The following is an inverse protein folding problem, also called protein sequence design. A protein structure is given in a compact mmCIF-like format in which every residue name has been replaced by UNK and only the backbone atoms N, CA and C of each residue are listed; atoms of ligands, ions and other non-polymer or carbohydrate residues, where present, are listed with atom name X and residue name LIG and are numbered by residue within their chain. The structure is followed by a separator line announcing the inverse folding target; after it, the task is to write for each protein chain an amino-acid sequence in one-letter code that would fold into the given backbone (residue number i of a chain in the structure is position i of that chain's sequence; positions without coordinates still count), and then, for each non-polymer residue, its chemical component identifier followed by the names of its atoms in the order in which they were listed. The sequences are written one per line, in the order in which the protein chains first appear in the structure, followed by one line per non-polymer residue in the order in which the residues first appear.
data_IF_488217500468
#
_entry.id   IF_488217500468
#
_cell.length_a   1.000
_cell.length_b   1.000
_cell.length_c   1.000
_cell.angle_alpha   90.00
_cell.angle_beta   90.00
_cell.angle_gamma   90.00
#
_symmetry.space_group_name_H-M   'P 1'
#
loop_
_entity.id
_entity.type
_entity.pdbx_description
1 polymer ?
#
# COMPACT_ATOMS: atom_id res chain seq x y z
N UNK A 1 -29.04 10.11 24.94
CA UNK A 1 -28.24 9.96 23.68
C UNK A 1 -26.64 11.23 24.15
N UNK A 2 -25.90 10.45 24.52
CA UNK A 2 -24.98 11.66 24.75
C UNK A 2 -24.16 12.23 23.85
N UNK A 3 -24.39 13.79 23.41
CA UNK A 3 -23.76 14.60 22.73
C UNK A 3 -22.33 13.52 22.47
N UNK A 4 -22.10 13.79 20.90
CA UNK A 4 -20.70 13.44 20.73
C UNK A 4 -19.65 14.46 20.84
N UNK A 5 -19.10 14.24 21.51
CA UNK A 5 -17.68 15.52 21.69
C UNK A 5 -16.91 15.69 20.57
N UNK A 6 -16.60 14.50 19.55
CA UNK A 6 -16.29 14.97 18.54
C UNK A 6 -16.62 14.27 17.04
N UNK A 7 -17.09 14.85 16.44
CA UNK A 7 -17.89 14.26 15.26
C UNK A 7 -17.36 13.72 14.25
N UNK A 8 -16.12 14.86 13.57
CA UNK A 8 -15.12 14.75 12.79
C UNK A 8 -13.66 13.50 12.75
N UNK A 9 -13.57 12.85 14.40
CA UNK A 9 -12.70 12.36 14.44
C UNK A 9 -13.69 10.82 14.67
N UNK A 10 -14.63 10.54 15.20
CA UNK A 10 -15.96 9.44 15.27
C UNK A 10 -15.95 9.13 13.96
N UNK A 11 -16.09 9.73 12.96
CA UNK A 11 -16.36 9.82 11.46
C UNK A 11 -15.10 9.27 10.53
N UNK A 12 -13.95 9.74 10.99
CA UNK A 12 -12.91 9.49 10.14
C UNK A 12 -12.04 7.72 10.89
N UNK A 13 -12.70 7.68 12.12
CA UNK A 13 -12.37 6.20 13.27
C UNK A 13 -13.18 5.46 12.44
N UNK A 14 -14.39 5.85 12.47
CA UNK A 14 -15.17 4.66 11.83
C UNK A 14 -14.93 4.01 10.02
N UNK A 15 -14.81 5.45 9.73
CA UNK A 15 -14.57 5.04 7.99
C UNK A 15 -13.49 4.14 7.92
N UNK A 16 -11.70 4.11 9.00
CA UNK A 16 -10.87 3.51 9.43
C UNK A 16 -11.10 2.13 9.57
N UNK A 17 -12.22 1.87 10.76
CA UNK A 17 -12.91 0.78 10.73
C UNK A 17 -13.35 -0.21 9.93
N UNK A 18 -14.17 0.55 8.96
CA UNK A 18 -14.84 0.26 7.89
C UNK A 18 -13.81 -0.34 6.99
N UNK A 19 -13.06 0.34 6.37
CA UNK A 19 -11.49 0.17 5.79
C UNK A 19 -11.37 -1.34 5.94
N UNK A 20 -11.04 -1.03 7.41
CA UNK A 20 -10.13 -2.46 7.63
C UNK A 20 -10.97 -3.43 7.83
N UNK A 21 -12.13 -3.78 7.98
CA UNK A 21 -12.76 -4.70 7.78
C UNK A 21 -12.98 -5.09 6.47
N UNK A 22 -13.36 -4.37 5.27
CA UNK A 22 -13.09 -4.92 3.89
C UNK A 22 -12.20 -5.42 3.50
N UNK A 23 -10.74 -4.78 3.70
CA UNK A 23 -9.35 -5.42 3.36
C UNK A 23 -9.28 -6.75 4.04
N UNK A 24 -9.66 -6.79 5.62
CA UNK A 24 -9.74 -8.13 6.31
C UNK A 24 -10.68 -9.47 5.57
N UNK A 25 -11.34 -8.84 5.02
CA UNK A 25 -12.61 -9.81 3.92
C UNK A 25 -12.00 -10.50 2.77
N UNK A 26 -11.04 -9.96 2.06
CA UNK A 26 -10.53 -9.95 0.93
C UNK A 26 -9.17 -10.83 1.47
N UNK A 27 -8.29 -10.29 1.99
CA UNK A 27 -7.40 -10.88 2.55
C UNK A 27 -7.52 -12.25 2.78
N UNK A 28 -8.64 -12.51 3.70
CA UNK A 28 -9.06 -13.97 3.86
C UNK A 28 -9.70 -14.85 2.72
N UNK A 29 -10.09 -14.00 1.76
CA UNK A 29 -10.30 -14.99 0.49
C UNK A 29 -9.36 -14.89 -0.58
N UNK A 30 -7.97 -14.31 -0.27
CA UNK A 30 -7.03 -14.19 -1.17
C UNK A 30 -6.00 -15.28 -0.98
N UNK A 31 -6.28 -15.41 0.91
CA UNK A 31 -5.33 -16.47 1.05
C UNK A 31 -6.51 -18.26 1.26
N UNK A 32 -7.46 -17.86 1.01
CA UNK A 32 -7.80 -19.09 0.65
C UNK A 32 -8.65 -19.63 2.18
N UNK A 33 -9.22 -18.92 2.89
CA UNK A 33 -9.60 -19.11 4.01
C UNK A 33 -11.01 -18.80 3.82
N UNK A 34 -11.45 -17.96 3.14
CA UNK A 34 -13.23 -18.55 2.65
C UNK A 34 -12.92 -18.49 0.82
N UNK A 35 -13.75 -19.55 0.65
CA UNK A 35 -14.19 -20.52 -0.44
C UNK A 35 -14.57 -18.82 -1.42
N UNK A 36 -15.52 -18.63 -1.16
CA UNK A 36 -16.29 -17.57 -1.96
C UNK A 36 -17.24 -15.94 -2.01
N UNK A 37 -16.45 -14.93 -2.86
CA UNK A 37 -17.22 -13.96 -2.69
C UNK A 37 -18.49 -13.70 -3.63
N UNK A 38 -19.02 -13.44 -3.24
CA UNK A 38 -20.30 -13.26 -4.74
C UNK A 38 -19.66 -11.68 -5.33
N UNK A 39 -19.68 -12.16 -6.81
CA UNK A 39 -19.07 -10.74 -7.68
C UNK A 39 -19.48 -9.80 -7.47
N UNK A 40 -20.73 -9.58 -7.50
CA UNK A 40 -21.68 -8.02 -6.67
C UNK A 40 -21.04 -7.33 -5.68
N UNK A 41 -20.92 -8.14 -4.37
CA UNK A 41 -19.70 -7.97 -3.45
C UNK A 41 -18.54 -7.60 -3.75
N UNK A 42 -18.12 -8.35 -4.26
CA UNK A 42 -16.55 -7.65 -4.61
C UNK A 42 -16.23 -6.74 -5.30
N UNK A 43 -16.96 -6.45 -6.63
CA UNK A 43 -16.96 -5.14 -6.99
C UNK A 43 -17.63 -3.67 -6.45
N UNK A 44 -17.99 -4.47 -5.35
CA UNK A 44 -18.86 -3.00 -4.25
C UNK A 44 -17.49 -2.87 -3.34
N UNK A 45 -16.72 -3.57 -3.29
CA UNK A 45 -15.70 -3.92 -2.06
C UNK A 45 -15.00 -2.62 -2.93
N UNK A 46 -14.49 -3.32 -4.08
CA UNK A 46 -13.51 -2.77 -4.42
C UNK A 46 -13.79 -1.05 -5.10
N UNK A 47 -15.14 -0.64 -5.34
CA UNK A 47 -15.46 1.00 -5.33
C UNK A 47 -15.41 1.73 -4.23
N UNK A 48 -15.44 0.94 -2.83
CA UNK A 48 -15.02 1.28 -1.43
C UNK A 48 -13.88 1.89 -1.32
N UNK A 49 -12.77 0.52 -1.69
CA UNK A 49 -11.60 0.74 -1.32
C UNK A 49 -10.94 2.10 -2.10
N UNK A 50 -11.48 2.16 -3.32
CA UNK A 50 -10.76 3.48 -4.58
C UNK A 50 -11.09 4.72 -3.63
N UNK A 51 -12.21 4.36 -3.41
CA UNK A 51 -12.50 5.79 -2.61
C UNK A 51 -11.50 5.98 -1.01
N UNK A 52 -11.36 5.46 -0.41
CA UNK A 52 -10.75 5.57 1.20
C UNK A 52 -9.46 5.20 0.85
N UNK A 53 -8.85 4.85 -0.13
CA UNK A 53 -7.00 4.09 -0.57
C UNK A 53 -7.06 5.10 -1.64
N UNK A 54 -6.28 5.53 -1.66
CA UNK A 54 -4.92 6.30 -2.86
C UNK A 54 -4.71 4.73 -3.47
N UNK A 55 -5.11 4.62 -4.75
CA UNK A 55 -4.38 3.46 -5.91
C UNK A 55 -3.12 3.77 -5.68
N UNK A 56 -2.22 2.45 -5.75
CA UNK A 56 -0.60 2.36 -5.87
C UNK A 56 -0.69 3.01 -7.44
N UNK A 57 -0.40 4.06 -7.67
CA UNK A 57 -0.14 4.60 -9.05
C UNK A 57 1.64 4.33 -8.78
N UNK A 58 1.55 3.49 -9.87
CA UNK A 58 3.53 3.64 -10.24
C UNK A 58 3.88 4.85 -10.42
N UNK A 59 4.81 5.67 -9.66
CA UNK A 59 5.16 6.86 -9.91
C UNK A 59 5.78 6.67 -11.01
N UNK A 60 6.14 6.37 -12.27
CA UNK A 60 7.07 6.79 -13.05
C UNK A 60 7.64 8.31 -12.91
N UNK A 61 9.04 7.81 -12.35
CA UNK A 61 9.94 9.18 -12.45
C UNK A 61 10.49 9.43 -14.03
N UNK A 62 10.07 10.12 -14.88
CA UNK A 62 10.34 10.42 -16.14
C UNK A 62 11.35 11.48 -16.20
N UNK A 63 12.79 11.95 -16.24
CA UNK A 63 13.81 12.88 -16.58
C UNK A 63 12.50 13.96 -17.42
N UNK A 64 12.65 15.01 -18.34
CA UNK A 64 12.29 15.75 -19.03
C UNK A 64 14.17 16.06 -19.79
N UNK A 65 13.94 16.56 -20.81
CA UNK A 65 15.23 16.96 -21.42
C UNK A 65 16.18 18.17 -20.88
N UNK A 66 15.24 19.17 -19.99
CA UNK A 66 16.43 19.78 -19.09
C UNK A 66 16.46 19.45 -17.70
N UNK A 67 15.63 18.43 -17.23
CA UNK A 67 15.65 17.54 -16.10
C UNK A 67 16.23 16.52 -16.02
N UNK A 68 17.41 15.40 -16.24
CA UNK A 68 17.35 14.39 -16.70
C UNK A 68 17.51 13.44 -15.25
N UNK A 69 17.14 12.42 -15.27
CA UNK A 69 17.27 11.44 -13.71
C UNK A 69 18.88 10.54 -13.46
N UNK A 70 19.28 11.47 -12.95
CA UNK A 70 20.85 11.09 -12.92
C UNK A 70 21.31 9.51 -11.66
N UNK A 71 20.91 8.73 -12.28
CA UNK A 71 20.97 7.39 -10.87
C UNK A 71 22.44 7.38 -10.83
N UNK A 72 22.86 7.68 -9.85
CA UNK A 72 24.11 7.93 -8.70
C UNK A 72 24.90 6.23 -8.61
N UNK A 73 25.14 5.59 -9.29
CA UNK A 73 25.71 4.41 -8.22
C UNK A 73 26.99 4.70 -7.83
N UNK A 74 26.65 4.62 -6.71
CA UNK A 74 28.11 4.63 -5.57
C UNK A 74 28.80 3.13 -5.53
N UNK A 75 29.25 2.68 -6.29
CA UNK A 75 30.50 1.31 -6.24
C UNK A 75 31.57 1.88 -4.85
N UNK A 76 31.05 1.04 -3.77
CA UNK A 76 31.98 0.56 -2.62
C UNK A 76 33.02 -0.35 -2.85
N UNK A 77 34.13 0.08 -3.12
CA UNK A 77 35.23 -1.38 -3.74
C UNK A 77 36.10 -1.35 -2.14
N UNK A 78 36.05 -2.38 -1.57
CA UNK A 78 36.41 -2.55 -0.11
C UNK A 78 38.23 -3.68 -0.66
N UNK A 79 39.15 -3.08 -0.81
CA UNK A 79 40.41 -3.48 -1.26
C UNK A 79 40.85 -4.92 0.21
N UNK A 80 40.88 -6.04 -0.46
CA UNK A 80 41.50 -6.75 0.51
C UNK A 80 42.56 -7.26 0.44
N UNK A 81 43.49 -7.54 1.56
CA UNK A 81 44.93 -7.96 1.15
C UNK A 81 45.08 -9.12 0.63
N UNK A 82 45.59 -10.14 0.00
CA UNK A 82 45.66 -11.51 -0.68
C UNK A 82 46.12 -11.92 0.78
N UNK A 83 45.46 -12.69 1.23
CA UNK A 83 45.92 -13.76 2.42
C UNK A 83 47.02 -14.39 2.15
N UNK A 84 48.19 -14.09 2.71
CA UNK A 84 49.48 -14.96 2.22
C UNK A 84 49.86 -16.38 2.77
N UNK A 85 49.33 -17.11 2.13
CA UNK A 85 49.14 -18.74 2.44
C UNK A 85 49.48 -19.77 1.00
N UNK A 86 50.78 -19.73 0.97
CA UNK A 86 51.32 -21.37 0.87
C UNK A 86 52.66 -21.50 2.15
#
# INVERSE_FOLDING_TARGET
MAARLNLRQQDQTRSAIQTSQLVNRLQSYALGEIAEIETGRLKAIEILLRKTLPDLSAVTLAGDEDNPVNVVHVIERRLVRPNAGN
#
